data_IF_136567701737
#
_entry.id   IF_136567701737
#
_cell.length_a   1.000
_cell.length_b   1.000
_cell.length_c   1.000
_cell.angle_alpha   90.00
_cell.angle_beta   90.00
_cell.angle_gamma   90.00
#
_symmetry.space_group_name_H-M   'P 1'
#
loop_
_entity.id
_entity.type
_entity.pdbx_description
1 polymer ?
#
# COMPACT_ATOMS: atom_id res chain seq x y z
N UNK A 1 21.56 -13.02 8.46
CA UNK A 1 20.71 -14.51 8.28
C UNK A 1 19.52 -13.96 9.09
N UNK A 2 18.59 -13.49 8.44
CA UNK A 2 17.17 -13.19 9.02
C UNK A 2 16.57 -15.08 9.46
N UNK A 3 16.77 -15.06 11.22
CA UNK A 3 15.82 -16.38 11.16
C UNK A 3 14.53 -15.91 12.28
N UNK A 4 13.31 -16.61 10.74
CA UNK A 4 12.06 -16.86 11.21
C UNK A 4 11.22 -17.63 12.30
N UNK A 5 12.21 -18.19 13.31
CA UNK A 5 11.90 -19.27 13.92
C UNK A 5 11.38 -18.43 14.69
N UNK A 6 11.62 -17.24 15.66
CA UNK A 6 11.94 -16.11 16.45
C UNK A 6 10.63 -14.79 16.49
N UNK A 7 9.55 -15.08 15.45
CA UNK A 7 9.10 -14.67 14.82
C UNK A 7 7.43 -14.37 15.44
N UNK A 8 7.34 -14.66 16.41
CA UNK A 8 6.25 -15.35 16.90
C UNK A 8 5.02 -14.44 17.30
N UNK A 9 5.10 -12.93 18.00
CA UNK A 9 4.43 -12.06 18.14
C UNK A 9 3.69 -10.58 17.18
N UNK A 10 4.55 -10.59 16.34
CA UNK A 10 4.02 -9.51 15.02
C UNK A 10 3.60 -10.33 13.96
N UNK A 11 3.80 -11.43 13.94
CA UNK A 11 2.58 -12.15 12.74
C UNK A 11 1.74 -12.65 13.44
N UNK A 12 1.27 -13.29 14.38
CA UNK A 12 -0.05 -13.25 14.95
C UNK A 12 -1.21 -12.67 14.97
N UNK A 13 -0.85 -11.15 15.05
CA UNK A 13 -1.37 -9.62 14.53
C UNK A 13 -1.91 -9.42 13.64
N UNK A 14 -1.17 -10.05 12.21
CA UNK A 14 -1.38 -9.80 10.81
C UNK A 14 -2.09 -10.95 10.56
N UNK A 15 -1.89 -12.38 11.07
CA UNK A 15 -2.65 -13.03 10.53
C UNK A 15 -4.50 -12.43 11.28
N UNK A 16 -4.50 -12.09 12.08
CA UNK A 16 -5.51 -12.42 13.02
C UNK A 16 -6.65 -11.30 12.20
N UNK A 17 -5.22 -9.81 11.62
CA UNK A 17 -6.36 -8.85 11.22
C UNK A 17 -6.44 -9.34 9.60
N UNK A 18 -5.75 -10.07 8.80
CA UNK A 18 -6.63 -10.95 7.35
C UNK A 18 -7.67 -11.35 7.97
N UNK A 19 -7.53 -12.63 8.57
CA UNK A 19 -8.38 -13.36 9.04
C UNK A 19 -9.98 -12.81 9.65
N UNK A 20 -9.66 -11.74 10.15
CA UNK A 20 -11.49 -11.15 10.26
C UNK A 20 -11.18 -9.91 9.08
N UNK A 21 -10.72 -9.60 8.52
CA UNK A 21 -11.44 -9.36 7.14
C UNK A 21 -12.32 -9.96 6.54
N UNK A 22 -11.47 -10.91 6.07
CA UNK A 22 -12.18 -12.75 5.27
C UNK A 22 -13.51 -13.27 6.09
N UNK A 23 -13.36 -12.90 7.52
CA UNK A 23 -15.03 -13.42 7.81
C UNK A 23 -15.98 -12.17 7.68
N UNK A 24 -15.16 -11.13 7.51
CA UNK A 24 -16.74 -9.97 7.65
C UNK A 24 -17.05 -10.20 5.92
N UNK A 25 -16.13 -10.12 5.33
CA UNK A 25 -16.66 -10.19 3.45
C UNK A 25 -17.53 -11.88 3.40
N UNK A 26 -16.98 -12.86 4.26
CA UNK A 26 -17.56 -13.86 4.32
C UNK A 26 -18.76 -13.85 4.65
N UNK A 27 -19.44 -13.58 6.15
CA UNK A 27 -20.63 -12.66 6.42
C UNK A 27 -21.88 -12.14 5.49
N UNK A 28 -21.09 -11.17 4.95
CA UNK A 28 -21.74 -10.58 3.55
C UNK A 28 -22.19 -11.23 2.87
N UNK A 29 -21.86 -12.27 2.14
CA UNK A 29 -21.97 -13.03 0.89
C UNK A 29 -22.44 -14.51 1.33
N UNK A 30 -22.25 -14.97 2.23
CA UNK A 30 -23.50 -16.00 2.94
C UNK A 30 -24.86 -15.34 3.36
N UNK A 31 -25.07 -14.24 3.87
CA UNK A 31 -26.32 -13.70 4.21
C UNK A 31 -26.65 -12.75 2.95
N UNK A 32 -26.53 -12.45 1.80
CA UNK A 32 -26.68 -11.68 0.48
C UNK A 32 -27.85 -11.86 0.81
N UNK A 33 -28.56 -13.26 0.73
CA UNK A 33 -30.35 -13.43 0.14
C UNK A 33 -31.12 -13.37 1.30
N UNK A 34 -30.73 -12.97 2.58
CA UNK A 34 -31.01 -12.66 3.85
C UNK A 34 -31.20 -10.98 4.16
N UNK A 35 -30.82 -10.52 3.46
CA UNK A 35 -30.76 -8.38 3.59
C UNK A 35 -31.56 -8.31 2.50
N UNK A 36 -32.16 -7.12 3.32
CA UNK A 36 -33.61 -6.51 2.34
C UNK A 36 -32.57 -5.19 1.72
N UNK A 37 -32.23 -5.66 0.96
CA UNK A 37 -31.70 -4.33 -0.38
C UNK A 37 -32.88 -3.79 -0.46
N UNK A 38 -33.08 -2.27 -0.33
CA UNK A 38 -33.44 -1.34 -0.44
C UNK A 38 -33.28 -0.31 -2.18
N UNK A 39 -32.94 -1.42 -3.18
CA UNK A 39 -32.04 -0.96 -4.28
C UNK A 39 -32.63 -1.31 -5.25
N UNK A 40 -33.46 -0.39 -6.23
CA UNK A 40 -33.78 -0.67 -7.46
C UNK A 40 -32.84 -0.02 -8.55
N UNK A 41 -31.97 -1.48 -9.15
CA UNK A 41 -30.73 -1.64 -9.79
C UNK A 41 -29.64 -2.39 -9.55
N UNK A 42 -28.60 -2.00 -9.67
CA UNK A 42 -26.95 -2.27 -9.82
C UNK A 42 -25.98 -2.61 -8.78
N UNK A 43 -26.75 -1.05 -7.62
CA UNK A 43 -25.93 -1.02 -6.51
C UNK A 43 -25.82 -2.26 -5.51
N UNK A 44 -26.60 -3.37 -5.66
CA UNK A 44 -26.32 -4.52 -4.84
C UNK A 44 -25.06 -5.86 -5.25
N UNK A 45 -25.68 -5.86 -6.63
CA UNK A 45 -24.49 -6.64 -7.67
C UNK A 45 -22.60 -5.65 -7.38
N UNK A 46 -22.94 -4.72 -7.46
CA UNK A 46 -21.86 -3.95 -7.05
C UNK A 46 -21.10 -3.54 -6.04
N UNK A 47 -21.91 -3.73 -5.13
CA UNK A 47 -21.39 -3.87 -3.41
C UNK A 47 -21.27 -5.34 -2.78
N UNK A 48 -21.64 -6.28 -3.76
CA UNK A 48 -21.04 -7.82 -3.79
C UNK A 48 -19.92 -8.13 -4.49
N UNK A 49 -19.69 -7.14 -5.68
CA UNK A 49 -18.53 -7.21 -6.23
C UNK A 49 -17.33 -6.53 -5.41
N UNK A 50 -17.45 -5.35 -4.68
CA UNK A 50 -16.70 -4.68 -4.19
C UNK A 50 -15.96 -5.73 -2.60
N UNK A 51 -16.73 -6.06 -2.03
CA UNK A 51 -16.68 -7.87 -1.19
C UNK A 51 -16.00 -8.57 -1.82
N UNK A 52 -16.10 -9.16 -2.71
CA UNK A 52 -15.32 -10.22 -3.52
C UNK A 52 -13.96 -9.87 -3.87
N UNK A 53 -13.82 -8.52 -4.45
CA UNK A 53 -12.67 -7.63 -4.42
C UNK A 53 -11.81 -7.70 -3.16
N UNK A 54 -12.61 -7.22 -2.04
CA UNK A 54 -11.72 -7.07 -1.10
C UNK A 54 -11.38 -8.66 -0.62
N UNK A 55 -12.40 -9.55 -0.26
CA UNK A 55 -11.42 -11.01 -0.11
C UNK A 55 -10.49 -11.64 -1.07
N UNK A 56 -10.23 -11.23 -1.87
CA UNK A 56 -9.59 -11.91 -2.80
C UNK A 56 -8.03 -10.60 -2.96
N UNK A 57 -8.69 -9.49 -2.46
CA UNK A 57 -7.31 -8.93 -1.78
C UNK A 57 -6.40 -9.62 -0.49
N UNK A 58 -6.97 -9.85 0.59
CA UNK A 58 -7.29 -10.16 1.89
C UNK A 58 -6.19 -11.98 1.61
N UNK A 59 -6.60 -12.38 0.76
CA UNK A 59 -5.98 -13.70 0.17
C UNK A 59 -5.20 -13.60 -0.39
N UNK A 60 -4.99 -13.13 -1.30
CA UNK A 60 -4.08 -12.53 -2.16
C UNK A 60 -2.63 -12.22 -1.37
N UNK A 61 -2.78 -11.28 -0.18
CA UNK A 61 -1.93 -10.45 0.96
C UNK A 61 -1.44 -12.14 1.76
N UNK A 62 -2.56 -12.92 1.90
CA UNK A 62 -1.69 -13.49 3.22
C UNK A 62 -1.65 -15.01 2.56
N UNK A 63 -1.62 -15.03 1.43
CA UNK A 63 -1.14 -16.76 1.05
C UNK A 63 0.53 -16.07 0.41
N UNK A 64 0.51 -15.03 -0.09
CA UNK A 64 2.31 -14.51 -0.24
C UNK A 64 2.91 -14.43 0.94
N UNK A 65 2.28 -14.24 2.40
CA UNK A 65 3.07 -14.22 3.42
C UNK A 65 3.26 -15.20 4.05
N UNK A 66 2.23 -16.62 4.42
CA UNK A 66 2.23 -17.63 5.26
C UNK A 66 2.49 -19.33 4.23
N UNK A 67 2.19 -18.94 2.25
CA UNK A 67 1.95 -20.17 2.26
C UNK A 67 0.86 -21.46 1.92
N UNK A 68 0.77 -21.86 3.07
CA UNK A 68 -0.17 -22.40 2.90
C UNK A 68 -1.20 -21.87 4.06
N UNK A 69 -2.56 -22.13 3.73
CA UNK A 69 -2.76 -21.04 4.63
C UNK A 69 -4.35 -21.79 4.53
N UNK A 70 -5.60 -21.30 5.76
CA UNK A 70 -6.64 -21.94 5.58
C UNK A 70 -7.56 -20.94 4.63
N UNK A 71 -8.65 -21.95 4.17
CA UNK A 71 -9.01 -21.80 3.33
C UNK A 71 -10.87 -21.74 3.82
N UNK A 72 -11.38 -20.43 3.90
CA UNK A 72 -12.16 -20.02 4.67
C UNK A 72 -13.59 -19.43 3.69
N UNK A 73 -14.14 -20.12 3.01
CA UNK A 73 -15.50 -19.34 2.36
C UNK A 73 -16.68 -19.32 2.89
N UNK A 74 -17.09 -19.25 4.14
CA UNK A 74 -17.94 -18.79 5.28
C UNK A 74 -17.65 -18.76 6.37
N UNK A 75 -18.54 -18.08 7.44
CA UNK A 75 -18.22 -18.01 8.46
C UNK A 75 -18.39 -19.53 9.38
N UNK A 76 -17.08 -20.12 10.60
CA UNK A 76 -17.24 -21.17 11.01
C UNK A 76 -16.07 -21.15 12.19
N UNK A 77 -16.65 -21.65 13.37
CA UNK A 77 -15.93 -21.83 15.05
C UNK A 77 -15.42 -23.16 14.25
N UNK A 78 -15.30 -23.58 13.20
CA UNK A 78 -14.42 -25.09 13.37
C UNK A 78 -12.74 -24.69 12.77
N UNK A 79 -12.07 -25.73 12.99
CA UNK A 79 -10.64 -25.61 13.00
C UNK A 79 -10.50 -26.38 11.71
N UNK A 80 -10.54 -25.52 10.44
CA UNK A 80 -10.02 -25.40 9.27
C UNK A 80 -8.32 -25.69 8.90
N UNK A 81 -8.35 -26.97 7.76
CA UNK A 81 -6.92 -27.44 7.90
C UNK A 81 -6.48 -26.22 6.61
N UNK A 82 -5.15 -26.37 6.39
CA UNK A 82 -3.96 -25.66 5.62
C UNK A 82 -4.72 -25.97 4.29
N UNK A 83 -4.97 -24.88 3.23
CA UNK A 83 -5.47 -26.00 2.04
C UNK A 83 -4.57 -25.78 0.69
N UNK A 84 -4.71 -26.23 -0.43
CA UNK A 84 -3.91 -26.28 -1.21
C UNK A 84 -3.68 -24.63 -1.69
N UNK A 85 -1.90 -24.19 -1.87
CA UNK A 85 -2.00 -22.63 -2.42
C UNK A 85 -2.69 -22.34 -3.73
N UNK A 86 -2.68 -23.63 -4.61
CA UNK A 86 -3.84 -23.85 -5.81
C UNK A 86 -5.65 -23.40 -5.24
N UNK A 87 -5.92 -24.17 -4.88
CA UNK A 87 -7.47 -23.99 -4.32
C UNK A 87 -7.50 -22.13 -3.67
N UNK A 88 -6.61 -21.78 -2.90
CA UNK A 88 -6.67 -20.22 -2.70
C UNK A 88 -6.70 -19.89 -3.78
N UNK A 89 -5.67 -19.66 -4.61
CA UNK A 89 -5.37 -18.95 -6.03
C UNK A 89 -6.48 -19.04 -6.65
N UNK A 90 -7.03 -19.87 -6.72
CA UNK A 90 -8.40 -20.43 -7.37
C UNK A 90 -9.57 -19.34 -6.98
N UNK A 91 -9.67 -19.23 -5.62
CA UNK A 91 -10.89 -18.82 -5.26
C UNK A 91 -10.71 -17.01 -5.20
N UNK A 92 -9.42 -16.63 -5.49
CA UNK A 92 -8.94 -15.18 -5.38
C UNK A 92 -9.30 -14.74 -6.50
N UNK A 93 -9.26 -15.28 -7.89
CA UNK A 93 -9.31 -15.48 -9.07
C UNK A 93 -10.68 -15.54 -9.51
N UNK A 94 -11.60 -16.23 -8.86
CA UNK A 94 -13.34 -16.63 -9.03
C UNK A 94 -13.72 -15.18 -8.43
N UNK A 95 -12.98 -14.85 -7.15
CA UNK A 95 -13.87 -13.63 -6.71
C UNK A 95 -13.56 -12.27 -7.71
N UNK A 96 -11.89 -11.91 -8.15
CA UNK A 96 -11.60 -11.04 -8.82
C UNK A 96 -12.70 -11.01 -10.16
N UNK A 97 -12.83 -12.20 -11.15
CA UNK A 97 -13.85 -11.77 -12.21
C UNK A 97 -14.76 -11.65 -11.53
N UNK A 98 -15.31 -12.05 -10.88
CA UNK A 98 -16.59 -12.00 -10.43
C UNK A 98 -16.58 -10.41 -9.98
N UNK A 99 -16.04 -9.82 -9.34
CA UNK A 99 -15.70 -8.35 -9.27
C UNK A 99 -15.34 -7.15 -10.54
N UNK A 100 -14.68 -7.49 -11.26
CA UNK A 100 -14.34 -7.04 -12.78
C UNK A 100 -15.58 -7.07 -13.74
N UNK A 101 -16.44 -8.46 -13.93
CA UNK A 101 -17.57 -8.52 -14.01
C UNK A 101 -18.80 -6.90 -13.89
N UNK A 102 -18.82 -7.01 -12.59
CA UNK A 102 -19.75 -6.40 -11.68
C UNK A 102 -19.53 -4.99 -11.29
N UNK A 103 -18.70 -4.40 -11.18
CA UNK A 103 -17.88 -2.87 -11.21
C UNK A 103 -18.42 -2.73 -12.25
N UNK A 104 -18.81 -1.56 -12.47
CA UNK A 104 -18.89 -0.68 -13.88
C UNK A 104 -17.49 -0.01 -13.72
N UNK A 105 -16.61 0.16 -15.03
CA UNK A 105 -15.50 0.98 -15.25
C UNK A 105 -15.93 2.81 -15.17
N UNK A 106 -17.28 3.04 -15.29
CA UNK A 106 -17.87 4.48 -14.92
C UNK A 106 -18.02 4.46 -14.20
N UNK A 107 -18.47 3.87 -13.18
CA UNK A 107 -19.41 4.25 -11.63
C UNK A 107 -18.31 4.91 -10.89
N UNK A 108 -17.00 4.56 -10.99
CA UNK A 108 -16.05 5.06 -10.52
C UNK A 108 -14.70 5.16 -10.72
N UNK A 109 -14.35 5.53 -11.67
CA UNK A 109 -13.75 4.80 -12.53
C UNK A 109 -11.84 4.80 -11.76
N UNK A 110 -11.61 6.12 -11.60
CA UNK A 110 -10.64 6.17 -9.97
C UNK A 110 -11.44 6.76 -8.65
N UNK A 111 -11.37 6.11 -8.14
CA UNK A 111 -11.94 6.08 -6.70
C UNK A 111 -11.64 7.57 -5.78
N UNK A 112 -11.61 8.71 -6.08
CA UNK A 112 -11.26 9.59 -5.79
C UNK A 112 -12.22 10.96 -5.50
N UNK A 113 -13.56 10.55 -5.72
CA UNK A 113 -14.50 11.52 -5.48
C UNK A 113 -14.98 11.27 -4.11
N UNK A 114 -15.64 12.90 -3.83
CA UNK A 114 -16.10 12.52 -2.37
C UNK A 114 -16.57 11.69 -1.82
N UNK A 115 -17.23 10.80 -2.74
CA UNK A 115 -18.11 9.66 -2.45
C UNK A 115 -17.34 8.34 -2.70
N UNK A 116 -16.54 8.03 -3.50
CA UNK A 116 -15.77 7.06 -4.13
C UNK A 116 -14.71 7.05 -3.39
N UNK A 117 -14.17 7.72 -2.68
CA UNK A 117 -12.58 7.62 -2.10
C UNK A 117 -12.76 6.41 -2.02
N UNK A 118 -11.39 5.76 -1.77
CA UNK A 118 -11.10 4.45 -1.15
C UNK A 118 -11.36 3.18 -1.57
N UNK A 119 -12.63 3.56 -2.24
CA UNK A 119 -13.71 2.57 -3.07
C UNK A 119 -12.55 1.83 -4.24
N UNK A 120 -12.88 0.39 -4.33
CA UNK A 120 -11.86 -0.47 -4.78
C UNK A 120 -12.86 -0.47 -6.46
N UNK A 121 -12.09 -0.27 -7.22
CA UNK A 121 -12.31 -0.13 -8.78
C UNK A 121 -12.26 -1.30 -9.77
N UNK A 122 -12.76 -1.54 -10.39
CA UNK A 122 -12.86 -2.61 -12.03
C UNK A 122 -11.41 -2.43 -12.50
N UNK A 123 -10.23 -0.96 -12.44
CA UNK A 123 -9.45 -1.63 -12.97
C UNK A 123 -8.35 -2.01 -11.68
N UNK A 124 -8.55 -1.65 -10.86
CA UNK A 124 -7.63 -2.01 -9.19
C UNK A 124 -8.19 -3.70 -8.90
N UNK A 125 -8.99 -4.51 -9.72
CA UNK A 125 -9.22 -5.90 -9.65
C UNK A 125 -8.57 -6.47 -10.54
N UNK A 126 -8.31 -5.65 -11.87
CA UNK A 126 -7.72 -6.39 -12.92
C UNK A 126 -6.22 -5.99 -12.69
N UNK A 127 -6.12 -5.24 -12.02
CA UNK A 127 -4.45 -5.27 -11.49
C UNK A 127 -4.07 -6.27 -10.71
N UNK A 128 -5.05 -6.08 -9.82
CA UNK A 128 -4.68 -7.61 -8.92
C UNK A 128 -4.39 -9.05 -9.36
N UNK A 129 -5.45 -9.16 -11.01
CA UNK A 129 -5.83 -10.09 -11.52
C UNK A 129 -4.22 -10.85 -11.81
N UNK A 130 -4.05 -9.59 -13.35
CA UNK A 130 -2.18 -9.52 -13.40
C UNK A 130 -1.28 -10.18 -12.40
N UNK A 131 -1.37 -9.56 -11.42
CA UNK A 131 -0.40 -9.55 -10.33
C UNK A 131 -0.34 -11.16 -9.94
N UNK A 132 -1.62 -10.91 -9.62
CA UNK A 132 -1.72 -13.11 -8.79
C UNK A 132 -1.37 -13.73 -10.10
N UNK A 133 -1.92 -13.65 -11.05
CA UNK A 133 -1.26 -14.57 -12.12
C UNK A 133 0.12 -14.58 -12.34
N UNK A 134 0.83 -13.15 -12.65
CA UNK A 134 2.11 -13.45 -12.19
C UNK A 134 3.33 -14.03 -11.21
N UNK A 135 2.43 -13.96 -9.63
CA UNK A 135 3.16 -14.10 -8.88
C UNK A 135 2.99 -15.78 -8.63
N UNK A 136 1.94 -16.77 -8.79
CA UNK A 136 1.86 -17.61 -8.86
C UNK A 136 2.48 -18.56 -10.47
N UNK A 137 2.12 -18.47 -11.36
CA UNK A 137 3.34 -18.60 -12.18
C UNK A 137 5.04 -18.60 -11.93
N UNK A 138 5.49 -17.65 -11.42
CA UNK A 138 6.69 -17.14 -11.35
C UNK A 138 7.30 -18.19 -9.95
N UNK A 139 6.03 -18.09 -9.06
CA UNK A 139 6.39 -18.72 -7.62
C UNK A 139 6.23 -20.38 -7.47
N UNK A 140 5.15 -20.85 -8.26
CA UNK A 140 4.98 -21.95 -8.51
C UNK A 140 5.22 -22.74 -9.71
N UNK A 141 5.68 -21.87 -10.52
CA UNK A 141 6.28 -22.58 -11.98
C UNK A 141 5.40 -23.30 -12.65
N UNK A 142 3.99 -23.17 -12.56
CA UNK A 142 2.55 -23.52 -13.42
C UNK A 142 1.61 -22.59 -13.52
N UNK A 143 0.57 -22.95 -14.76
CA UNK A 143 -0.42 -21.72 -14.58
C UNK A 143 -1.71 -22.63 -13.60
N UNK A 144 -2.12 -21.19 -12.88
CA UNK A 144 -3.29 -21.29 -12.06
C UNK A 144 -4.30 -22.32 -12.66
N UNK A 145 -5.77 -22.32 -12.14
CA UNK A 145 -6.84 -23.05 -12.67
C UNK A 145 -7.76 -21.92 -12.81
N UNK A 146 -8.07 -21.41 -14.06
CA UNK A 146 -9.61 -20.34 -14.36
C UNK A 146 -9.11 -19.20 -14.84
N UNK A 147 -7.40 -18.47 -14.86
CA UNK A 147 -7.46 -17.78 -15.73
C UNK A 147 -6.01 -18.36 -16.07
N UNK A 148 -5.78 -17.49 -17.21
CA UNK A 148 -4.28 -17.85 -18.37
C UNK A 148 -3.82 -16.82 -18.85
N UNK A 149 -2.95 -16.58 -19.36
CA UNK A 149 -1.77 -15.28 -19.42
C UNK A 149 -2.63 -14.21 -20.45
N UNK A 150 -3.40 -15.47 -21.02
CA UNK A 150 -4.17 -14.17 -21.96
C UNK A 150 -4.97 -13.38 -21.10
N UNK A 151 -5.74 -13.76 -20.80
CA UNK A 151 -7.01 -13.31 -19.37
C UNK A 151 -5.96 -12.19 -18.63
N UNK A 152 -5.40 -12.70 -18.27
CA UNK A 152 -3.93 -11.29 -17.67
C UNK A 152 -3.58 -10.41 -18.23
N UNK A 153 -3.32 -10.74 -19.58
CA UNK A 153 -2.78 -9.49 -20.48
C UNK A 153 -4.03 -8.51 -20.73
N UNK A 154 -5.37 -9.53 -20.86
CA UNK A 154 -6.66 -8.81 -21.41
C UNK A 154 -6.61 -7.75 -19.90
N UNK A 155 -6.41 -7.75 -19.19
CA UNK A 155 -6.99 -7.06 -17.71
C UNK A 155 -6.08 -5.75 -17.87
N UNK A 156 -4.57 -5.81 -17.96
CA UNK A 156 -3.99 -4.84 -18.25
C UNK A 156 -4.27 -4.22 -19.35
N UNK A 157 -4.20 -4.47 -20.30
CA UNK A 157 -4.64 -3.46 -21.91
C UNK A 157 -6.34 -3.00 -21.12
N UNK A 158 -7.00 -3.72 -20.63
CA UNK A 158 -8.30 -3.10 -20.36
C UNK A 158 -7.56 -1.41 -19.76
N UNK A 159 -7.05 -1.48 -18.86
CA UNK A 159 -6.15 -0.69 -18.06
C UNK A 159 -5.83 0.50 -18.46
N UNK A 160 -4.43 0.29 -19.15
CA UNK A 160 -3.87 0.64 -20.38
C UNK A 160 -4.74 1.75 -21.74
N UNK A 161 -5.78 0.87 -21.89
CA UNK A 161 -7.12 1.29 -22.97
C UNK A 161 -7.91 2.44 -21.94
N UNK A 162 -8.25 2.16 -21.41
CA UNK A 162 -9.24 3.18 -20.16
C UNK A 162 -8.69 4.54 -20.84
N UNK A 163 -7.34 5.05 -20.94
CA UNK A 163 -6.84 6.51 -21.03
C UNK A 163 -6.70 6.92 -19.67
N UNK A 164 -7.59 6.35 -18.29
CA UNK A 164 -7.44 7.11 -17.16
C UNK A 164 -6.55 7.10 -16.55
N UNK A 165 -5.09 6.48 -16.20
CA UNK A 165 -4.06 6.23 -16.02
C UNK A 165 -2.90 7.31 -16.58
N UNK A 166 -2.00 7.35 -16.10
CA UNK A 166 -0.47 8.00 -16.84
C UNK A 166 0.23 8.42 -15.74
N UNK A 167 1.46 7.61 -16.78
CA UNK A 167 2.85 8.35 -15.78
C UNK A 167 3.29 9.07 -15.06
N UNK A 168 3.46 9.87 -14.07
CA UNK A 168 4.02 10.87 -13.25
C UNK A 168 5.26 11.44 -14.14
N UNK A 169 5.55 12.51 -15.03
CA UNK A 169 6.71 12.85 -15.97
C UNK A 169 8.11 12.71 -15.18
N UNK A 170 7.91 12.97 -13.92
CA UNK A 170 9.27 13.34 -12.72
C UNK A 170 8.77 12.43 -11.53
N UNK A 171 9.35 11.18 -11.70
CA UNK A 171 9.43 10.31 -10.55
C UNK A 171 9.18 10.37 -9.00
N UNK A 172 9.89 11.57 -8.70
CA UNK A 172 10.57 12.20 -7.32
C UNK A 172 8.78 13.07 -7.06
N UNK A 173 8.11 13.48 -8.00
CA UNK A 173 6.55 14.18 -7.83
C UNK A 173 5.49 13.00 -7.42
N UNK A 174 6.22 12.18 -7.05
CA UNK A 174 5.27 10.64 -6.80
C UNK A 174 5.27 10.67 -5.05
N UNK A 175 6.40 10.84 -4.55
CA UNK A 175 6.39 11.27 -3.02
C UNK A 175 7.09 12.55 -2.60
N UNK A 176 5.96 12.63 -1.54
CA UNK A 176 6.05 14.10 -0.86
C UNK A 176 7.20 14.28 0.11
N UNK A 177 7.82 13.14 0.47
CA UNK A 177 9.70 13.46 0.74
C UNK A 177 10.85 13.96 -0.28
N UNK A 178 10.47 13.75 -1.56
CA UNK A 178 10.96 13.72 -2.56
C UNK A 178 10.64 15.01 -3.24
N UNK A 179 10.06 15.94 -2.93
CA UNK A 179 9.01 17.15 -3.06
C UNK A 179 10.01 18.37 -2.57
N UNK A 180 9.84 17.35 -0.98
CA UNK A 180 9.61 18.47 0.32
C UNK A 180 10.57 19.53 0.59
N UNK A 181 10.24 20.85 0.60
CA UNK A 181 11.39 21.74 1.11
C UNK A 181 11.07 22.08 2.52
N UNK A 182 12.15 22.71 2.72
CA UNK A 182 12.07 23.50 4.53
C UNK A 182 11.28 24.91 3.85
N UNK A 183 9.87 24.66 5.21
CA UNK A 183 9.45 25.64 5.35
C UNK A 183 8.66 25.92 6.78
N UNK A 184 8.14 26.87 6.71
CA UNK A 184 7.38 27.35 8.53
C UNK A 184 6.32 26.70 8.66
N UNK A 185 6.20 26.85 10.19
CA UNK A 185 4.88 25.85 10.89
C UNK A 185 3.82 26.35 10.24
N UNK A 186 2.92 25.34 9.16
CA UNK A 186 1.77 25.64 8.74
C UNK A 186 1.89 25.82 7.23
N UNK A 187 3.12 25.88 6.64
CA UNK A 187 3.21 26.25 5.34
C UNK A 187 3.54 25.00 4.44
N UNK A 188 1.96 24.39 4.47
CA UNK A 188 2.13 23.01 3.90
C UNK A 188 2.43 22.89 2.14
N UNK A 189 2.08 24.17 1.35
CA UNK A 189 2.15 24.22 0.02
C UNK A 189 3.71 24.30 -0.13
N UNK A 190 4.46 25.13 1.12
CA UNK A 190 6.38 24.74 0.62
C UNK A 190 6.67 23.58 0.99
N UNK A 191 6.07 23.26 1.76
CA UNK A 191 6.52 21.83 2.49
C UNK A 191 6.16 21.10 1.75
N UNK A 192 5.15 20.31 0.82
CA UNK A 192 4.95 19.83 -0.15
C UNK A 192 5.47 19.78 -1.52
N UNK A 193 5.93 21.00 -1.55
CA UNK A 193 6.28 21.91 -3.33
C UNK A 193 5.16 21.31 -4.30
N UNK A 194 5.98 20.65 -5.08
CA UNK A 194 5.14 20.22 -6.57
C UNK A 194 5.05 18.87 -6.66
N UNK A 195 4.73 18.05 -5.00
CA UNK A 195 3.87 16.21 -5.37
C UNK A 195 2.86 16.61 -5.91
N UNK A 196 2.66 15.74 -7.03
CA UNK A 196 1.95 15.58 -7.65
C UNK A 196 -0.25 15.08 -6.65
N UNK A 197 -0.27 14.75 -5.55
CA UNK A 197 -1.24 14.71 -4.62
C UNK A 197 -1.31 12.45 -4.87
N UNK A 198 -2.31 12.52 -3.42
CA UNK A 198 -2.17 11.19 -3.32
C UNK A 198 -2.76 10.58 -4.52
N UNK A 199 -4.07 10.96 -5.24
CA UNK A 199 -5.21 11.40 -6.22
C UNK A 199 -4.33 11.15 -7.34
N UNK A 200 -3.15 11.29 -7.68
CA UNK A 200 -2.62 11.31 -9.14
C UNK A 200 -2.80 10.48 -9.90
N UNK A 201 -2.64 10.91 -11.32
CA UNK A 201 -2.79 10.34 -12.21
C UNK A 201 -1.97 8.70 -12.53
N UNK A 202 -1.20 8.34 -11.52
CA UNK A 202 -0.11 7.39 -11.86
C UNK A 202 -0.96 6.09 -11.31
N UNK A 203 -1.72 6.72 -9.43
CA UNK A 203 -2.43 6.11 -8.64
C UNK A 203 -3.52 4.65 -9.08
N UNK A 204 -3.58 3.70 -8.74
CA UNK A 204 -4.55 2.51 -9.33
C UNK A 204 -5.08 2.38 -8.28
N UNK A 205 -4.14 1.58 -7.22
CA UNK A 205 -4.90 1.19 -6.09
C UNK A 205 -4.25 1.61 -4.53
N UNK A 206 -5.01 2.30 -4.00
CA UNK A 206 -4.21 2.64 -2.26
C UNK A 206 -5.14 2.20 -1.63
N UNK A 207 -4.90 1.87 -0.28
CA UNK A 207 -5.30 2.50 0.73
C UNK A 207 -5.11 3.32 1.03
N UNK A 208 -6.12 3.86 2.06
CA UNK A 208 -6.66 5.21 2.10
C UNK A 208 -6.10 5.39 3.82
N UNK A 209 -5.49 6.51 3.75
CA UNK A 209 -5.01 6.66 5.22
C UNK A 209 -5.46 8.01 5.57
N UNK A 210 -6.10 8.53 7.18
CA UNK A 210 -6.44 9.85 7.42
C UNK A 210 -5.86 9.91 8.78
N UNK A 211 -4.96 11.18 8.99
CA UNK A 211 -4.16 11.57 10.30
C UNK A 211 -5.75 11.06 11.77
N UNK A 212 -5.35 10.34 12.60
CA UNK A 212 -6.23 9.64 13.46
C UNK A 212 -5.64 10.41 14.92
N UNK A 213 -6.34 10.42 15.72
CA UNK A 213 -6.01 10.67 17.23
C UNK A 213 -6.22 9.11 18.12
N UNK A 214 -7.18 8.98 17.43
CA UNK A 214 -7.56 7.15 17.95
C UNK A 214 -6.94 5.90 17.82
N UNK A 215 -5.75 5.73 18.82
CA UNK A 215 -5.05 4.53 18.96
C UNK A 215 -5.49 2.91 18.50
N UNK A 216 -7.28 3.05 18.81
CA UNK A 216 -7.85 1.96 18.67
C UNK A 216 -8.07 1.94 16.95
N UNK A 217 -8.16 3.02 16.12
CA UNK A 217 -8.14 3.14 14.94
C UNK A 217 -6.98 2.86 13.99
N UNK A 218 -7.13 2.47 13.00
CA UNK A 218 -6.33 1.76 11.85
C UNK A 218 -6.02 2.73 10.83
N UNK A 219 -6.41 4.08 11.26
CA UNK A 219 -6.55 4.97 9.74
C UNK A 219 -5.55 5.48 9.31
N UNK A 220 -4.65 5.42 10.24
CA UNK A 220 -2.86 6.07 10.03
C UNK A 220 -2.15 5.44 9.32
N UNK A 221 -1.22 5.93 8.26
CA UNK A 221 -0.05 5.61 7.67
C UNK A 221 0.94 4.87 8.75
N UNK A 222 1.03 3.47 9.53
CA UNK A 222 2.05 3.38 10.72
C UNK A 222 3.43 3.38 10.13
N UNK A 223 3.48 3.19 8.55
CA UNK A 223 4.85 2.13 7.45
C UNK A 223 5.45 3.74 8.33
N UNK A 224 4.83 5.22 8.25
CA UNK A 224 5.69 6.22 8.17
C UNK A 224 6.42 6.36 9.47
N UNK A 225 6.13 6.02 10.74
CA UNK A 225 6.50 5.97 11.91
C UNK A 225 7.84 5.25 12.31
N UNK A 226 7.52 3.79 11.38
CA UNK A 226 8.89 2.78 11.73
C UNK A 226 10.10 3.22 10.74
N UNK A 227 10.02 3.62 9.19
CA UNK A 227 10.96 3.90 8.09
C UNK A 227 11.43 5.72 8.56
N UNK A 228 10.68 5.97 9.32
CA UNK A 228 11.59 7.71 8.83
C UNK A 228 12.74 7.89 10.16
N UNK A 229 13.65 8.75 10.10
CA UNK A 229 14.57 9.05 10.54
C UNK A 229 14.26 8.78 12.50
N UNK A 230 15.03 8.08 12.71
CA UNK A 230 15.42 8.11 14.20
C UNK A 230 15.92 9.19 15.06
N UNK A 231 15.05 9.51 15.31
CA UNK A 231 15.68 11.48 16.26
C UNK A 231 14.67 11.62 17.47
N UNK A 232 14.90 12.44 18.02
CA UNK A 232 13.85 12.64 18.80
C UNK A 232 13.02 14.22 18.82
N UNK A 233 13.16 14.69 17.61
CA UNK A 233 12.53 15.75 16.73
C UNK A 233 12.51 15.53 15.45
N UNK A 234 12.10 16.31 14.91
CA UNK A 234 11.87 16.60 13.19
C UNK A 234 13.61 17.14 13.16
N UNK A 235 13.70 16.71 11.58
CA UNK A 235 14.89 17.22 11.32
C UNK A 235 14.60 17.25 9.61
N UNK A 236 13.90 18.91 9.34
CA UNK A 236 13.53 19.30 8.38
C UNK A 236 13.98 19.05 7.25
N UNK A 237 13.39 18.58 5.92
CA UNK A 237 12.42 18.48 6.05
C UNK A 237 11.62 16.97 6.43
N UNK A 238 12.55 16.36 7.18
CA UNK A 238 11.92 14.61 7.40
C UNK A 238 11.10 15.28 9.10
N UNK A 239 10.18 13.97 9.41
CA UNK A 239 9.81 14.08 10.66
C UNK A 239 10.37 13.02 11.65
N UNK A 240 10.46 12.97 12.95
CA UNK A 240 11.22 11.70 13.35
C UNK A 240 10.62 10.32 13.80
N UNK A 241 10.94 9.61 13.65
CA UNK A 241 10.47 7.88 13.60
C UNK A 241 11.63 7.14 14.31
N UNK A 242 11.20 5.62 13.90
CA UNK A 242 11.89 4.36 14.93
C UNK A 242 12.93 4.35 14.14
N UNK A 243 13.55 4.20 12.35
CA UNK A 243 14.23 3.96 12.02
C UNK A 243 14.62 2.58 12.04
N UNK A 244 13.27 1.85 11.83
CA UNK A 244 13.78 0.27 11.76
C UNK A 244 14.25 0.20 10.41
N UNK A 245 13.69 0.27 9.29
CA UNK A 245 13.75 0.27 7.91
C UNK A 245 15.27 0.83 7.48
N UNK A 246 16.81 0.66 7.27
CA UNK A 246 17.27 1.58 6.96
C UNK A 246 17.89 0.57 5.25
N UNK A 247 18.32 1.51 4.63
CA UNK A 247 18.79 1.52 3.42
C UNK A 247 19.58 0.43 3.13
N UNK A 248 19.88 -0.95 2.63
CA UNK A 248 21.33 -1.31 2.30
C UNK A 248 22.16 -0.07 1.57
N UNK A 249 23.16 -0.39 2.35
CA UNK A 249 24.36 0.83 0.97
C UNK A 249 24.09 0.07 -0.38
N UNK A 250 24.56 -1.77 -0.74
CA UNK A 250 24.86 -1.90 -1.50
C UNK A 250 23.34 -2.11 -2.40
N UNK A 251 22.18 -1.69 -2.13
CA UNK A 251 21.18 -1.62 -2.72
C UNK A 251 21.22 -0.06 -3.55
N UNK A 252 22.02 1.07 -2.43
CA UNK A 252 21.93 2.46 -3.13
C UNK A 252 23.30 2.34 -4.48
N UNK A 253 24.40 1.60 -4.08
CA UNK A 253 24.93 0.98 -5.41
C UNK A 253 24.70 0.50 -6.45
N UNK A 254 23.44 -0.20 -6.30
CA UNK A 254 22.43 -0.85 -7.63
C UNK A 254 21.95 0.39 -8.78
N UNK A 255 21.82 1.46 -8.16
CA UNK A 255 21.35 2.74 -9.18
C UNK A 255 22.37 3.28 -9.89
N UNK A 256 22.05 3.55 -10.98
CA UNK A 256 22.92 3.72 -12.40
C UNK A 256 23.57 5.15 -12.07
N UNK A 257 23.95 5.45 -12.68
CA UNK A 257 24.64 7.51 -12.20
C UNK A 257 23.79 8.67 -13.41
N UNK A 258 22.84 9.17 -12.66
CA UNK A 258 22.13 9.68 -13.03
C UNK A 258 20.68 9.47 -12.91
N UNK A 259 20.55 8.65 -12.31
CA UNK A 259 19.12 7.90 -11.98
C UNK A 259 18.21 8.64 -11.43
N UNK A 260 17.17 9.52 -11.27
CA UNK A 260 16.65 10.16 -10.73
C UNK A 260 15.51 9.33 -9.02
N UNK A 261 15.50 7.75 -9.83
CA UNK A 261 15.29 7.39 -8.79
C UNK A 261 15.74 7.36 -7.47
N UNK A 262 17.22 7.36 -7.39
CA UNK A 262 18.02 7.10 -5.91
C UNK A 262 17.58 8.00 -4.90
N UNK A 263 17.29 9.53 -5.66
CA UNK A 263 17.24 10.70 -4.66
C UNK A 263 16.08 10.52 -4.57
N UNK A 264 14.91 10.30 -5.13
CA UNK A 264 13.56 10.46 -4.78
C UNK A 264 12.76 8.93 -3.51
N UNK A 265 13.83 7.88 -3.72
CA UNK A 265 13.48 6.90 -3.04
C UNK A 265 14.55 6.69 -1.71
N UNK A 266 15.76 7.47 -1.70
CA UNK A 266 16.63 7.05 -0.42
C UNK A 266 17.27 8.73 -0.25
N UNK A 267 16.70 8.77 1.57
CA UNK A 267 17.25 9.68 2.13
C UNK A 267 19.00 9.52 2.19
N UNK A 268 19.75 10.08 1.93
CA UNK A 268 21.53 9.96 1.99
C UNK A 268 21.68 10.94 2.86
N UNK A 269 22.13 10.69 4.33
CA UNK A 269 22.33 11.50 5.33
C UNK A 269 23.40 12.42 4.60
N UNK A 270 24.46 11.85 4.56
CA UNK A 270 25.45 12.84 3.92
C UNK A 270 25.37 13.37 2.68
N UNK A 271 24.64 12.98 2.04
CA UNK A 271 24.81 13.34 0.34
C UNK A 271 23.72 14.69 0.66
N UNK A 272 22.55 14.83 1.12
CA UNK A 272 21.95 15.77 1.61
C UNK A 272 22.52 16.67 2.85
N UNK A 273 23.56 16.66 3.21
CA UNK A 273 24.13 17.45 4.75
C UNK A 273 23.64 17.88 5.76
N UNK A 274 22.59 16.24 6.25
CA UNK A 274 22.25 15.86 7.48
C UNK A 274 23.21 15.80 8.04
N UNK A 275 24.22 15.28 7.99
CA UNK A 275 25.57 14.63 9.06
C UNK A 275 26.09 15.57 10.21
N UNK A 276 26.20 17.10 9.64
CA UNK A 276 26.58 17.52 11.04
C UNK A 276 25.12 17.59 11.96
N UNK A 277 24.24 17.89 11.21
CA UNK A 277 22.93 17.95 12.18
C UNK A 277 23.07 17.47 13.30
N UNK A 278 23.06 18.03 15.06
CA UNK A 278 23.15 17.72 16.45
C UNK A 278 22.27 16.00 16.71
N UNK A 279 21.03 16.39 16.15
CA UNK A 279 20.13 15.12 16.06
C UNK A 279 20.18 14.09 15.64
N UNK A 280 20.88 14.33 14.34
CA UNK A 280 21.55 12.82 13.62
C UNK A 280 22.75 12.33 14.10
N UNK A 281 23.68 13.26 14.91
CA UNK A 281 24.83 12.81 15.19
C UNK A 281 24.61 12.01 16.76
N UNK A 282 23.46 12.48 17.04
CA UNK A 282 23.05 11.91 18.57
C UNK A 282 22.38 10.54 18.75
N UNK A 283 21.03 10.61 17.76
CA UNK A 283 20.35 9.52 17.28
C UNK A 283 20.23 8.62 16.42
N UNK A 284 20.80 9.03 15.56
CA UNK A 284 21.01 8.19 14.02
C UNK A 284 22.20 7.38 13.96
N UNK A 285 23.75 8.42 13.94
CA UNK A 285 24.66 7.58 13.82
C UNK A 285 24.77 6.74 15.17
N UNK A 286 24.56 6.74 16.20
CA UNK A 286 24.41 5.77 17.31
C UNK A 286 24.13 4.52 17.20
N UNK A 287 22.87 4.58 16.64
CA UNK A 287 21.88 3.59 16.14
C UNK A 287 22.64 2.22 15.67
N UNK A 288 22.66 1.17 15.67
CA UNK A 288 22.91 -0.45 15.40
C UNK A 288 22.69 -0.30 14.10
N UNK A 289 21.39 -0.16 13.37
CA UNK A 289 21.18 -0.13 12.31
C UNK A 289 21.11 1.10 11.07
N UNK A 290 22.19 1.91 11.84
CA UNK A 290 22.42 3.14 11.07
C UNK A 290 23.35 2.50 9.66
N UNK A 291 22.76 2.57 8.61
CA UNK A 291 23.77 2.50 7.43
C UNK A 291 24.20 3.45 6.52
N UNK A 292 23.48 4.99 7.28
CA UNK A 292 23.96 6.38 6.33
C UNK A 292 22.54 6.56 5.53
N UNK A 293 21.75 5.77 5.01
CA UNK A 293 20.44 5.58 4.21
C UNK A 293 19.07 5.55 4.97
N UNK A 294 18.21 5.94 4.43
CA UNK A 294 16.65 5.96 5.14
C UNK A 294 15.72 5.69 3.92
N UNK A 295 14.58 5.12 4.25
CA UNK A 295 13.62 5.55 3.52
C UNK A 295 12.79 6.39 3.09
N UNK A 296 13.59 7.22 1.58
CA UNK A 296 12.20 8.42 1.57
C UNK A 296 10.95 8.64 0.93
N UNK A 297 10.79 7.38 0.29
CA UNK A 297 9.33 7.53 -0.46
C UNK A 297 8.31 7.88 0.41
N UNK A 298 8.33 7.18 1.72
CA UNK A 298 6.99 7.41 2.69
C UNK A 298 7.38 8.20 4.13
N UNK A 299 8.59 8.49 3.77
CA UNK A 299 9.25 9.43 4.77
C UNK A 299 8.39 10.49 5.77
N UNK A 300 7.47 10.58 6.34
CA UNK A 300 6.56 11.54 6.70
C UNK A 300 7.74 12.93 7.42
N UNK A 301 6.83 14.16 6.74
CA UNK A 301 7.59 15.19 7.25
C UNK A 301 7.36 16.32 8.10
N UNK A 302 8.38 17.09 8.32
CA UNK A 302 8.53 18.46 9.18
C UNK A 302 8.77 19.60 8.95
N UNK A 303 8.48 20.96 9.72
CA UNK A 303 8.49 22.23 9.35
C UNK A 303 10.34 22.29 9.59
N UNK A 304 10.07 23.53 9.76
CA UNK A 304 11.80 24.17 10.00
C UNK A 304 12.42 23.91 11.39
N UNK A 305 11.17 24.13 12.53
CA UNK A 305 11.00 24.26 13.94
C UNK A 305 11.23 22.59 13.94
N UNK A 306 11.25 20.91 13.61
CA UNK A 306 11.11 19.75 13.67
C UNK A 306 9.84 19.74 13.87
N UNK A 307 8.38 20.31 13.75
CA UNK A 307 6.97 20.02 14.01
C UNK A 307 6.90 19.29 13.40
N UNK A 308 6.04 17.72 13.37
CA UNK A 308 5.90 16.52 12.53
C UNK A 308 4.40 17.67 11.69
N UNK A 309 4.26 17.55 10.14
CA UNK A 309 3.16 17.80 9.26
C UNK A 309 2.33 16.99 9.18
N UNK A 310 2.22 15.85 9.53
CA UNK A 310 0.63 15.08 9.89
C UNK A 310 -0.07 15.45 10.43
N UNK A 311 0.06 15.64 11.70
CA UNK A 311 -0.22 16.08 12.86
C UNK A 311 -1.12 17.20 12.49
N UNK A 312 -2.34 17.42 12.07
CA UNK A 312 -3.08 18.23 12.08
C UNK A 312 -3.57 18.66 13.32
N UNK A 313 -3.38 19.76 13.26
CA UNK A 313 -3.94 21.41 14.55
C UNK A 313 -3.29 20.77 16.11
N UNK A 314 -2.23 19.96 16.27
CA UNK A 314 -1.41 20.04 17.12
C UNK A 314 -1.64 18.51 18.07
N UNK A 315 -3.15 17.87 18.04
CA UNK A 315 -3.36 17.14 18.96
C UNK A 315 -2.98 15.80 17.88
N UNK A 316 -2.42 15.14 16.87
CA UNK A 316 -2.10 14.12 17.02
C UNK A 316 -0.55 13.45 17.51
N UNK A 317 -0.45 12.15 16.96
CA UNK A 317 0.65 11.40 17.45
C UNK A 317 1.23 11.33 16.32
N UNK A 318 2.90 11.33 16.44
CA UNK A 318 3.73 11.06 15.40
C UNK A 318 3.54 8.94 14.68
N UNK A 319 3.04 8.31 15.81
CA UNK A 319 2.64 6.38 15.74
C UNK A 319 1.50 6.51 15.05
N UNK A 320 0.38 7.35 14.96
CA UNK A 320 -0.60 7.11 14.37
C UNK A 320 -1.57 8.27 13.53
N UNK A 321 -0.89 9.31 13.64
CA UNK A 321 -1.12 10.83 12.09
C UNK A 321 -0.87 10.63 11.38
N UNK A 322 -0.27 9.72 10.41
CA UNK A 322 0.38 10.11 9.41
C UNK A 322 -0.99 9.45 8.59
N UNK A 323 -1.00 10.64 7.68
CA UNK A 323 -2.11 10.44 6.65
C UNK A 323 -1.69 10.21 5.01
N UNK A 324 -0.46 9.95 4.44
CA UNK A 324 0.11 9.52 3.30
C UNK A 324 -0.57 8.16 2.82
N UNK A 325 -1.27 8.38 1.85
CA UNK A 325 -1.92 6.68 1.61
C UNK A 325 -0.97 5.75 0.93
N UNK A 326 -1.33 4.44 1.07
CA UNK A 326 -0.46 3.61 1.05
C UNK A 326 -0.30 3.29 -0.45
N UNK A 327 0.36 2.77 -1.38
CA UNK A 327 -0.21 2.67 -3.09
C UNK A 327 0.76 1.36 -2.81
N UNK A 328 -0.62 0.53 -3.45
CA UNK A 328 -0.38 -0.85 -3.59
C UNK A 328 -0.21 -1.10 -5.18
N UNK A 329 -0.76 -0.45 -5.98
CA UNK A 329 -0.88 -0.40 -7.83
C UNK A 329 -0.77 0.73 -8.03
N UNK A 330 0.75 0.96 -9.11
CA UNK A 330 0.80 1.86 -9.66
C UNK A 330 0.18 1.87 -11.19
N UNK A 331 0.80 3.07 -12.02
CA UNK A 331 0.36 2.60 -13.64
C UNK A 331 1.59 2.08 -14.38
N UNK A 332 2.61 2.30 -13.56
CA UNK A 332 3.73 1.87 -13.93
C UNK A 332 3.83 0.07 -13.78
N UNK A 333 3.56 -0.29 -12.44
CA UNK A 333 2.98 -1.82 -12.50
C UNK A 333 2.69 -2.01 -13.52
N UNK A 334 1.48 -1.74 -13.88
CA UNK A 334 0.33 -1.76 -14.75
C UNK A 334 0.67 -2.50 -15.89
N UNK A 335 2.17 -1.45 -16.46
CA UNK A 335 2.68 -1.40 -17.56
C UNK A 335 3.94 -2.23 -17.62
N UNK A 336 4.47 -2.73 -16.84
CA UNK A 336 5.56 -3.66 -16.94
C UNK A 336 4.80 -5.14 -16.47
N UNK A 337 3.63 -5.17 -15.57
CA UNK A 337 3.08 -6.72 -15.91
C UNK A 337 2.46 -6.99 -17.47
N UNK A 338 2.30 -5.86 -18.26
CA UNK A 338 1.85 -5.96 -19.22
C UNK A 338 2.82 -6.43 -20.31
N UNK A 339 4.51 -5.42 -20.21
CA UNK A 339 5.51 -6.54 -20.34
C UNK A 339 5.95 -7.45 -20.55
N UNK A 340 5.77 -8.48 -19.43
CA UNK A 340 6.24 -9.74 -18.99
C UNK A 340 4.77 -10.69 -19.69
#
# INVERSE_FOLDING_TARGET
RFDLSEMPSSTGSSWSGYYAGIYRCNELITRENSIQWNETGSMHTQYMAECHAIRAFLYFDVVRQFGNIPLLTKPTDENIPQADPADVYKLIFDDLKFAIENIPANAYPKAESETNDGKITKYACEAILARAYLYYTGYYGQEPEGVTKADALAAVEDIISSGQYALIPEYRRLWPAACAQKAEVGDMTTLYGDYAGDGNNETVLTVKCTASVNWSGLDGNRWQVNIALRTSTGVAPYAQGWGYATVNPKFVEEYEDGDTRRTASVIDIKGEGLEDNQLVQTCIVQSQEYTGYYIKKYAPLAFADGTHAGMENGTGNLMISNHQDYVQVRYADVLLMAAE
#
